data_IF_138142392644
#
_entry.id   IF_138142392644
#
_cell.length_a   1.000
_cell.length_b   1.000
_cell.length_c   1.000
_cell.angle_alpha   90.00
_cell.angle_beta   90.00
_cell.angle_gamma   90.00
#
_symmetry.space_group_name_H-M   'P 1'
#
loop_
_entity.id
_entity.type
_entity.pdbx_description
1 polymer ?
#
# COMPACT_ATOMS: atom_id res chain seq x y z
N UNK A 1 -16.40 2.85 33.33
CA UNK A 1 -14.95 1.95 33.70
C UNK A 1 -14.69 1.46 32.77
N UNK A 2 -14.35 2.01 31.56
CA UNK A 2 -13.35 2.16 30.15
C UNK A 2 -12.57 2.28 30.02
N UNK A 3 -12.64 3.32 30.72
CA UNK A 3 -10.88 4.32 30.45
C UNK A 3 -9.49 3.86 30.79
N UNK A 4 -9.36 2.52 30.78
CA UNK A 4 -7.92 2.19 31.47
C UNK A 4 -6.79 0.92 30.24
N UNK A 5 -7.80 1.34 29.02
CA UNK A 5 -6.92 0.74 27.90
C UNK A 5 -6.18 2.15 26.61
N UNK A 6 -5.75 3.01 27.63
CA UNK A 6 -4.81 4.23 26.91
C UNK A 6 -3.50 4.06 27.04
N UNK A 7 -3.02 3.20 27.20
CA UNK A 7 -1.65 2.99 27.65
C UNK A 7 -0.68 1.52 26.56
N UNK A 8 -1.30 1.20 26.12
CA UNK A 8 -0.44 0.18 24.97
C UNK A 8 -1.15 -0.04 23.72
N UNK A 9 -1.21 0.92 22.27
CA UNK A 9 0.37 1.06 22.12
C UNK A 9 0.71 1.99 21.62
N UNK A 10 1.73 2.85 22.28
CA UNK A 10 3.18 3.68 21.17
C UNK A 10 3.84 2.59 21.05
N UNK A 11 3.59 1.75 19.95
CA UNK A 11 4.42 0.80 19.13
C UNK A 11 5.83 1.55 18.21
N UNK A 12 6.60 1.92 19.02
CA UNK A 12 7.81 2.47 18.47
C UNK A 12 7.53 1.67 17.23
N UNK A 13 7.72 2.97 16.09
CA UNK A 13 7.94 2.42 14.67
C UNK A 13 9.48 1.46 14.34
N UNK A 14 9.11 0.15 14.55
CA UNK A 14 10.55 -0.59 14.12
C UNK A 14 10.94 -0.19 12.76
N UNK A 15 12.03 0.24 12.41
CA UNK A 15 12.29 0.81 11.24
C UNK A 15 12.07 -0.47 9.99
N UNK A 16 11.50 -0.93 9.14
CA UNK A 16 10.93 -1.61 7.89
C UNK A 16 12.72 -2.25 7.45
N UNK A 17 13.07 -3.21 7.86
CA UNK A 17 13.97 -3.80 6.99
C UNK A 17 14.23 -3.60 5.85
N UNK A 18 14.68 -2.82 4.72
CA UNK A 18 14.35 -2.44 3.48
C UNK A 18 15.00 -4.37 2.67
N UNK A 19 13.93 -4.42 1.98
CA UNK A 19 14.61 -5.57 1.22
C UNK A 19 15.79 -5.86 0.53
N UNK A 20 16.82 -6.30 0.01
CA UNK A 20 17.50 -5.81 -1.08
C UNK A 20 16.72 -5.38 -2.51
N UNK A 21 17.56 -4.51 -3.23
CA UNK A 21 16.81 -4.15 -4.47
C UNK A 21 17.49 -5.25 -5.71
N UNK A 22 17.91 -6.11 -5.29
CA UNK A 22 17.77 -7.03 -6.98
C UNK A 22 16.99 -7.31 -8.28
N UNK A 23 15.35 -6.50 -7.63
CA UNK A 23 14.87 -6.94 -8.55
C UNK A 23 14.20 -5.28 -9.24
N UNK A 24 14.74 -5.42 -10.53
CA UNK A 24 15.05 -3.91 -11.11
C UNK A 24 13.53 -3.89 -12.17
N UNK A 25 12.50 -5.18 -12.28
CA UNK A 25 12.04 -4.71 -12.90
C UNK A 25 11.05 -3.50 -12.83
N UNK A 26 10.12 -3.31 -13.85
CA UNK A 26 9.63 -1.73 -13.89
C UNK A 26 8.62 -2.13 -13.31
N UNK A 27 7.83 -3.25 -13.56
CA UNK A 27 6.43 -3.56 -12.48
C UNK A 27 6.78 -3.47 -10.92
N UNK A 28 8.40 -4.48 -10.38
CA UNK A 28 8.69 -4.38 -9.13
C UNK A 28 8.58 -3.16 -8.35
N UNK A 29 9.44 -2.38 -9.28
CA UNK A 29 10.02 -0.85 -9.13
C UNK A 29 8.13 0.05 -8.43
N UNK A 30 7.58 0.06 -9.40
CA UNK A 30 6.15 0.77 -9.82
C UNK A 30 5.46 -0.24 -7.86
N UNK A 31 5.42 -1.72 -7.94
CA UNK A 31 4.59 -1.84 -7.07
C UNK A 31 4.84 -1.48 -5.56
N UNK A 32 6.50 -1.69 -5.69
CA UNK A 32 6.94 -0.96 -4.06
C UNK A 32 6.64 0.55 -3.85
N UNK A 33 6.51 1.63 -4.99
CA UNK A 33 6.14 2.85 -4.69
C UNK A 33 4.69 2.77 -4.24
N UNK A 34 4.20 2.32 -5.10
CA UNK A 34 2.36 1.75 -4.64
C UNK A 34 2.34 2.09 -3.06
N UNK A 35 2.58 0.62 -2.40
CA UNK A 35 3.27 0.28 -1.22
C UNK A 35 3.77 1.27 -0.42
N UNK A 36 4.80 2.07 -0.62
CA UNK A 36 5.18 3.20 0.15
C UNK A 36 4.43 4.24 -0.03
N UNK A 37 3.51 4.47 -0.55
CA UNK A 37 3.00 5.92 -1.27
C UNK A 37 1.60 5.35 -0.16
N UNK A 38 0.54 4.07 -0.20
CA UNK A 38 -0.13 3.54 1.14
C UNK A 38 0.56 3.83 2.30
N UNK A 39 1.21 3.53 2.31
CA UNK A 39 2.28 3.01 3.79
C UNK A 39 2.13 4.79 4.50
N UNK A 40 3.05 5.61 3.69
CA UNK A 40 2.58 7.16 4.29
C UNK A 40 1.20 7.89 4.28
N UNK A 41 0.45 7.28 3.59
CA UNK A 41 -1.00 8.08 3.87
C UNK A 41 -1.60 7.62 5.42
N UNK A 42 -1.91 6.29 5.21
CA UNK A 42 -2.42 5.65 6.33
C UNK A 42 -1.26 6.24 7.63
N UNK A 43 0.16 6.43 7.52
CA UNK A 43 0.80 7.35 8.48
C UNK A 43 0.39 7.94 8.71
N UNK A 44 -0.36 9.12 7.88
CA UNK A 44 -0.39 10.38 7.76
C UNK A 44 -2.53 10.62 8.17
N UNK A 45 -2.34 9.48 8.88
CA UNK A 45 -3.98 9.62 9.45
C UNK A 45 -5.89 9.74 8.51
N UNK A 46 -4.99 8.83 7.41
CA UNK A 46 -5.94 8.38 5.93
C UNK A 46 -6.70 7.58 6.10
N UNK A 47 -8.14 7.41 5.94
CA UNK A 47 -8.84 6.38 5.84
C UNK A 47 -8.59 5.49 4.78
N UNK A 48 -9.04 4.27 4.46
CA UNK A 48 -8.90 3.70 3.56
C UNK A 48 -9.60 4.31 2.09
N UNK A 49 -10.78 4.50 2.36
CA UNK A 49 -10.89 5.52 0.87
C UNK A 49 -11.07 6.54 0.37
N UNK A 50 -10.05 7.11 1.14
CA UNK A 50 -9.69 8.61 0.73
C UNK A 50 -8.19 8.35 0.57
N UNK A 51 -7.58 7.06 0.74
CA UNK A 51 -6.32 5.94 -0.19
C UNK A 51 -6.54 5.90 -1.81
N UNK A 52 -7.66 5.38 -1.41
CA UNK A 52 -8.26 4.47 -2.45
C UNK A 52 -8.76 5.61 -3.95
N UNK A 53 -8.93 6.79 -3.42
CA UNK A 53 -9.90 7.87 -4.39
C UNK A 53 -8.54 8.39 -5.02
N UNK A 54 -7.74 8.60 -3.93
CA UNK A 54 -6.23 9.05 -4.18
C UNK A 54 -4.79 8.41 -5.30
N UNK A 55 -5.35 6.98 -5.25
CA UNK A 55 -4.84 5.98 -6.13
C UNK A 55 -5.34 5.69 -7.47
N UNK A 56 -7.05 6.12 -7.14
CA UNK A 56 -7.98 6.19 -8.75
C UNK A 56 -7.62 7.37 -9.16
N UNK A 57 -7.11 8.56 -8.81
CA UNK A 57 -7.05 9.67 -8.99
C UNK A 57 -6.17 9.88 -10.43
N UNK A 58 -5.45 8.32 -10.42
CA UNK A 58 -4.11 8.09 -11.39
C UNK A 58 -4.74 7.85 -12.67
N UNK A 59 -5.87 7.02 -12.24
CA UNK A 59 -6.88 6.05 -13.42
C UNK A 59 -7.18 7.16 -14.21
N UNK A 60 -7.57 8.21 -14.12
CA UNK A 60 -8.39 9.56 -15.10
C UNK A 60 -7.31 10.03 -15.92
N UNK A 61 -6.02 9.67 -15.96
CA UNK A 61 -4.94 9.63 -17.14
C UNK A 61 -5.21 8.79 -18.41
N UNK A 62 -5.88 7.45 -18.03
CA UNK A 62 -6.39 6.80 -19.04
C UNK A 62 -7.46 6.49 -19.35
N UNK A 63 -7.45 6.63 -21.15
CA UNK A 63 -8.45 6.45 -21.96
C UNK A 63 -9.51 5.21 -22.20
N UNK A 64 -10.46 5.04 -22.41
CA UNK A 64 -11.29 4.09 -22.83
C UNK A 64 -11.34 3.00 -21.52
N UNK A 65 -11.07 1.78 -21.88
CA UNK A 65 -11.63 0.50 -21.15
C UNK A 65 -10.80 0.32 -20.27
N UNK A 66 -9.26 1.21 -20.40
CA UNK A 66 -7.93 1.11 -19.35
C UNK A 66 -8.05 2.26 -18.09
N UNK A 67 -9.14 3.26 -18.49
CA UNK A 67 -9.48 3.84 -17.36
C UNK A 67 -10.18 2.79 -16.25
N UNK A 68 -11.13 1.97 -16.64
CA UNK A 68 -12.07 1.35 -15.97
C UNK A 68 -11.83 -0.41 -15.56
N UNK A 69 -10.08 -0.50 -15.83
CA UNK A 69 -9.62 -1.58 -16.13
C UNK A 69 -8.61 -1.00 -14.31
N UNK A 70 -8.22 0.08 -14.52
CA UNK A 70 -7.21 0.70 -13.83
C UNK A 70 -8.42 1.13 -12.35
N UNK A 71 -9.51 1.43 -12.60
CA UNK A 71 -10.19 1.66 -11.35
C UNK A 71 -10.44 0.53 -10.59
N UNK A 72 -10.53 -0.82 -11.70
CA UNK A 72 -11.18 -2.04 -10.69
C UNK A 72 -10.27 -2.31 -10.12
N UNK A 73 -8.79 -2.28 -10.59
CA UNK A 73 -7.93 -3.00 -9.64
C UNK A 73 -7.76 -2.15 -8.78
N UNK A 74 -7.70 -1.12 -8.81
CA UNK A 74 -7.17 -0.15 -7.43
C UNK A 74 -8.29 -0.61 -6.50
N UNK A 75 -9.67 -0.91 -6.50
CA UNK A 75 -10.56 -1.14 -5.61
C UNK A 75 -10.16 -2.23 -5.24
N UNK A 76 -9.70 -3.08 -6.19
CA UNK A 76 -9.12 -4.60 -5.37
C UNK A 76 -7.87 -4.78 -4.85
N UNK A 77 -6.93 -3.96 -5.07
CA UNK A 77 -5.72 -3.57 -4.70
C UNK A 77 -5.49 -3.46 -3.47
N UNK A 78 -5.42 -1.66 -3.53
CA UNK A 78 -5.63 -0.85 -2.04
C UNK A 78 -5.56 -1.57 -1.16
N UNK A 79 -6.91 -2.22 -0.52
CA UNK A 79 -7.45 -2.80 0.43
C UNK A 79 -6.42 -4.09 0.68
N UNK A 80 -6.15 -4.63 -0.44
CA UNK A 80 -5.31 -6.12 0.22
C UNK A 80 -3.18 -4.98 0.12
N UNK A 81 -3.20 -4.68 -0.33
CA UNK A 81 -1.94 -4.01 0.13
C UNK A 81 -2.03 -3.59 1.17
N UNK A 82 -3.12 -2.81 1.51
CA UNK A 82 -3.46 -2.22 3.50
C UNK A 82 -3.09 -2.99 4.32
N UNK A 83 -3.68 -4.32 4.17
CA UNK A 83 -3.90 -5.50 5.17
C UNK A 83 -2.39 -6.01 5.46
N UNK A 84 -1.78 -6.30 3.92
CA UNK A 84 -0.20 -6.40 4.20
C UNK A 84 0.67 -5.44 5.17
N UNK A 85 0.31 -4.11 4.69
CA UNK A 85 0.87 -2.96 5.35
C UNK A 85 0.62 -3.10 6.93
N UNK A 86 -0.91 -3.56 7.68
CA UNK A 86 -1.26 -3.59 8.82
C UNK A 86 -0.38 -5.44 9.59
N UNK A 87 -0.19 -6.21 8.96
CA UNK A 87 0.96 -7.07 9.22
C UNK A 87 2.67 -6.94 9.09
N UNK A 88 3.01 -5.59 9.30
CA UNK A 88 4.03 -5.21 9.09
C UNK A 88 5.24 -5.41 8.01
N UNK A 89 4.25 -6.21 6.77
CA UNK A 89 5.04 -6.34 5.74
C UNK A 89 5.57 -5.29 4.96
N UNK A 90 7.24 -5.53 4.60
CA UNK A 90 8.14 -4.78 4.04
C UNK A 90 7.36 -4.98 2.21
N UNK A 91 7.81 -3.74 1.65
CA UNK A 91 7.18 -3.57 0.58
C UNK A 91 8.02 -4.43 -0.76
N UNK A 92 8.91 -4.97 -0.60
CA UNK A 92 9.23 -6.18 -1.91
C UNK A 92 8.19 -7.35 -1.18
N UNK A 93 8.47 -8.06 -0.30
CA UNK A 93 7.46 -9.09 0.28
C UNK A 93 5.91 -9.18 -0.40
N UNK A 94 5.27 -7.86 0.22
CA UNK A 94 4.27 -7.43 -0.51
C UNK A 94 4.39 -7.75 -1.88
N UNK A 95 5.17 -7.11 -2.65
CA UNK A 95 4.78 -7.04 -4.05
C UNK A 95 5.70 -8.62 -4.73
N UNK A 96 6.17 -9.51 -3.68
CA UNK A 96 6.20 -10.68 -4.05
C UNK A 96 4.87 -11.74 -4.10
N UNK A 97 4.19 -11.48 -3.21
CA UNK A 97 3.25 -12.15 -2.63
C UNK A 97 2.12 -11.84 -3.96
N UNK A 98 1.94 -10.40 -4.79
CA UNK A 98 1.12 -9.76 -5.55
C UNK A 98 2.00 -10.23 -7.33
N UNK A 99 2.88 -10.95 -6.89
CA UNK A 99 4.00 -11.59 -8.40
C UNK A 99 4.18 -10.18 -9.03
N UNK A 100 4.40 -9.01 -9.08
CA UNK A 100 4.97 -7.83 -8.93
C UNK A 100 6.53 -8.21 -9.16
N UNK A 101 6.91 -8.79 -7.71
CA UNK A 101 8.69 -9.09 -7.64
C UNK A 101 9.01 -10.45 -7.76
N UNK A 102 10.37 -10.61 -7.92
CA UNK A 102 10.68 -12.06 -7.98
C UNK A 102 11.94 -12.52 -6.74
#
# INVERSE_FOLDING_TARGET
>A
MFFLFALFAASAMKPRKSAPVNDWSPMCLSCKLVVSIIEKELKSGKKIEEITEKVEAYCAYLQGDAQQICIEIVKEKVPEIIKYIEKEMESHDVCKILDYCK
#
